data_IF_462595516711
#
_entry.id   IF_462595516711
#
_cell.length_a   1.000
_cell.length_b   1.000
_cell.length_c   1.000
_cell.angle_alpha   90.00
_cell.angle_beta   90.00
_cell.angle_gamma   90.00
#
_symmetry.space_group_name_H-M   'P 1'
#
loop_
_entity.id
_entity.type
_entity.pdbx_description
1 polymer ?
#
# COMPACT_ATOMS: atom_id res chain seq x y z
N UNK A 1 -50.42 -15.34 18.38
CA UNK A 1 -48.92 -15.27 17.36
C UNK A 1 -47.95 -16.19 17.75
N UNK A 2 -47.45 -17.41 17.10
CA UNK A 2 -46.31 -18.34 16.97
C UNK A 2 -44.94 -17.58 17.02
N UNK A 3 -44.25 -18.07 18.47
CA UNK A 3 -42.70 -17.08 18.20
C UNK A 3 -41.72 -17.92 17.51
N UNK A 4 -42.16 -19.30 16.99
CA UNK A 4 -41.24 -19.54 16.32
C UNK A 4 -40.93 -18.66 14.74
N UNK A 5 -42.69 -18.81 14.29
CA UNK A 5 -42.52 -17.76 12.71
C UNK A 5 -41.83 -16.52 12.99
N UNK A 6 -41.84 -15.86 14.11
CA UNK A 6 -41.10 -14.55 14.41
C UNK A 6 -39.76 -14.43 14.28
N UNK A 7 -39.19 -15.47 14.64
CA UNK A 7 -37.99 -16.08 15.04
C UNK A 7 -37.55 -16.61 13.46
N UNK A 8 -37.78 -17.16 12.76
CA UNK A 8 -37.33 -17.84 11.26
C UNK A 8 -37.46 -16.46 9.86
N UNK A 9 -38.44 -15.68 10.30
CA UNK A 9 -38.89 -14.39 9.59
C UNK A 9 -37.62 -13.42 9.68
N UNK A 10 -37.05 -13.13 11.36
CA UNK A 10 -35.83 -12.62 11.67
C UNK A 10 -34.85 -13.01 11.58
N UNK A 11 -34.29 -14.73 11.39
CA UNK A 11 -33.31 -14.89 10.80
C UNK A 11 -33.27 -14.34 9.58
N UNK A 12 -34.47 -15.23 8.77
CA UNK A 12 -34.41 -14.82 7.07
C UNK A 12 -33.99 -13.14 6.78
N UNK A 13 -34.65 -12.11 7.19
CA UNK A 13 -34.13 -11.08 6.90
C UNK A 13 -32.54 -10.74 7.42
N UNK A 14 -32.01 -11.23 8.82
CA UNK A 14 -31.01 -10.67 9.30
C UNK A 14 -30.06 -11.49 7.56
N UNK A 15 -30.36 -12.81 7.81
CA UNK A 15 -29.17 -13.25 6.07
C UNK A 15 -29.44 -12.89 5.10
N UNK A 16 -30.51 -12.43 5.07
CA UNK A 16 -30.96 -11.25 3.59
C UNK A 16 -29.89 -10.08 3.61
N UNK A 17 -30.00 -9.25 4.76
CA UNK A 17 -29.21 -8.09 4.97
C UNK A 17 -27.68 -8.58 5.22
N UNK A 18 -26.97 -9.61 5.39
CA UNK A 18 -26.00 -9.84 5.15
C UNK A 18 -25.39 -9.92 3.96
N UNK A 19 -26.00 -10.64 3.27
CA UNK A 19 -26.49 -10.96 1.94
C UNK A 19 -25.85 -9.75 1.22
N UNK A 20 -26.88 -8.70 1.17
CA UNK A 20 -27.10 -7.45 0.69
C UNK A 20 -25.76 -6.49 1.70
N UNK A 21 -25.39 -6.27 2.07
CA UNK A 21 -24.05 -5.99 2.59
C UNK A 21 -22.88 -6.17 2.04
N UNK A 22 -22.78 -8.11 1.69
CA UNK A 22 -21.65 -8.20 0.67
C UNK A 22 -21.29 -8.17 -0.17
N UNK A 23 -22.69 -7.74 -0.78
CA UNK A 23 -23.15 -7.34 -2.44
C UNK A 23 -22.27 -6.40 -2.48
N UNK A 24 -22.55 -5.42 -1.80
CA UNK A 24 -22.46 -3.95 -1.78
C UNK A 24 -20.82 -3.57 -1.40
N UNK A 25 -20.23 -4.88 -0.83
CA UNK A 25 -19.22 -4.42 -0.12
C UNK A 25 -18.05 -5.41 -1.92
N UNK A 26 -18.20 -6.03 -2.60
CA UNK A 26 -18.20 -6.60 -3.73
C UNK A 26 -17.75 -5.84 -4.62
N UNK A 27 -19.18 -5.03 -4.67
CA UNK A 27 -19.39 -3.77 -5.66
C UNK A 27 -18.40 -2.63 -5.95
N UNK A 28 -18.03 -2.04 -4.57
CA UNK A 28 -17.08 -1.55 -4.26
C UNK A 28 -15.31 -1.82 -4.60
N UNK A 29 -15.61 -3.25 -4.52
CA UNK A 29 -13.87 -4.09 -5.39
C UNK A 29 -13.58 -3.59 -6.88
N UNK A 30 -15.06 -3.34 -7.55
CA UNK A 30 -14.66 -3.07 -9.00
C UNK A 30 -14.27 -1.36 -9.12
N UNK A 31 -14.35 -0.58 -8.46
CA UNK A 31 -13.48 0.39 -8.05
C UNK A 31 -11.30 0.06 -8.71
N UNK A 32 -11.31 -1.27 -7.55
CA UNK A 32 -10.01 -1.56 -7.90
C UNK A 32 -9.25 -1.66 -8.89
N UNK A 33 -7.91 -1.13 -9.20
CA UNK A 33 -7.49 -1.29 -10.32
C UNK A 33 -6.81 -2.52 -10.95
N UNK A 34 -6.62 -3.43 -9.82
CA UNK A 34 -6.40 -4.92 -9.76
C UNK A 34 -7.69 -5.36 -10.72
N UNK A 35 -8.97 -5.19 -10.69
CA UNK A 35 -10.14 -5.69 -11.12
C UNK A 35 -10.19 -5.19 -12.69
N UNK A 36 -9.51 -4.51 -13.07
CA UNK A 36 -9.80 -3.60 -14.48
C UNK A 36 -9.03 -4.18 -15.55
N UNK A 37 -7.84 -4.65 -15.51
CA UNK A 37 -6.72 -5.03 -16.36
C UNK A 37 -7.08 -5.74 -17.77
N UNK A 38 -8.67 -6.18 -17.79
CA UNK A 38 -8.99 -6.97 -18.62
C UNK A 38 -9.73 -6.07 -19.90
N UNK A 39 -9.00 -6.23 -20.82
CA UNK A 39 -9.17 -5.27 -22.08
C UNK A 39 -10.23 -3.95 -21.99
N UNK A 40 -10.37 -2.74 -20.86
CA UNK A 40 -11.21 -2.15 -21.33
C UNK A 40 -10.14 -0.91 -21.36
N UNK A 41 -11.31 0.43 -22.18
CA UNK A 41 -10.27 1.44 -22.52
C UNK A 41 -10.15 2.65 -21.01
N UNK A 42 -8.88 2.91 -20.93
CA UNK A 42 -8.50 3.61 -20.27
C UNK A 42 -9.71 4.98 -19.51
N UNK A 43 -10.42 4.83 -18.73
CA UNK A 43 -11.50 5.85 -18.19
C UNK A 43 -11.04 7.37 -18.41
N UNK A 44 -11.75 8.17 -18.35
CA UNK A 44 -11.17 9.82 -18.45
C UNK A 44 -10.95 10.23 -17.19
N UNK A 45 -11.66 9.69 -15.97
CA UNK A 45 -11.45 10.35 -14.72
C UNK A 45 -9.56 9.49 -13.97
N UNK A 46 -9.24 8.72 -15.40
CA UNK A 46 -7.82 8.27 -14.56
C UNK A 46 -6.58 9.14 -15.83
N UNK A 47 -7.05 9.66 -16.60
CA UNK A 47 -6.71 10.75 -17.82
C UNK A 47 -5.69 11.41 -17.08
N UNK A 48 -5.00 12.07 -16.88
CA UNK A 48 -4.38 13.24 -16.22
C UNK A 48 -4.71 14.44 -17.61
N UNK A 49 -4.77 15.71 -17.24
CA UNK A 49 -5.32 16.80 -18.03
C UNK A 49 -3.80 17.12 -18.81
N UNK A 50 -3.23 17.70 -20.17
CA UNK A 50 -2.20 17.77 -20.92
C UNK A 50 -1.20 18.80 -20.22
N UNK A 51 -2.15 19.66 -19.21
CA UNK A 51 -1.09 20.63 -19.17
C UNK A 51 -0.35 20.12 -17.63
N UNK A 52 -0.81 19.46 -17.13
CA UNK A 52 -0.14 18.09 -15.51
C UNK A 52 0.61 16.94 -16.34
N UNK A 53 0.78 17.07 -17.22
CA UNK A 53 1.65 15.77 -17.76
C UNK A 53 2.95 16.57 -18.04
N UNK A 54 3.86 15.28 -17.36
CA UNK A 54 5.23 15.66 -18.13
C UNK A 54 4.87 15.58 -19.41
N UNK A 55 5.63 16.84 -19.57
CA UNK A 55 5.92 17.25 -21.25
C UNK A 55 7.03 16.76 -21.98
N UNK A 56 7.33 17.22 -22.92
CA UNK A 56 8.97 16.72 -23.87
C UNK A 56 10.07 17.47 -22.80
N UNK A 57 9.78 16.84 -21.56
CA UNK A 57 11.69 17.90 -20.67
C UNK A 57 12.26 16.91 -20.52
N UNK A 58 13.72 17.27 -21.04
CA UNK A 58 14.88 16.55 -20.97
C UNK A 58 14.33 15.95 -19.66
N UNK A 59 14.03 14.86 -18.87
CA UNK A 59 14.40 14.32 -17.54
C UNK A 59 15.63 14.18 -17.33
N UNK A 60 16.68 14.82 -16.54
CA UNK A 60 17.81 14.98 -16.48
C UNK A 60 18.21 13.36 -16.41
N UNK A 61 19.11 12.26 -17.09
CA UNK A 61 19.43 10.91 -16.31
C UNK A 61 19.78 11.27 -14.98
N UNK A 62 19.92 10.68 -14.07
CA UNK A 62 20.03 10.25 -13.01
C UNK A 62 21.41 9.46 -12.62
N UNK A 63 22.40 9.81 -13.06
CA UNK A 63 23.11 8.71 -13.56
C UNK A 63 23.89 8.41 -12.31
N UNK A 64 23.65 9.09 -10.69
CA UNK A 64 24.40 8.59 -9.52
C UNK A 64 23.24 8.85 -8.64
N UNK A 65 22.28 7.91 -8.77
CA UNK A 65 21.47 7.00 -7.67
C UNK A 65 22.57 6.82 -6.58
N UNK A 66 22.36 7.61 -5.24
CA UNK A 66 23.55 7.05 -4.12
C UNK A 66 23.12 5.95 -3.56
N UNK A 67 24.04 5.07 -3.98
CA UNK A 67 23.98 3.92 -3.05
C UNK A 67 24.45 4.20 -1.65
N UNK A 68 23.32 3.42 -0.70
CA UNK A 68 24.26 3.88 1.03
C UNK A 68 24.64 2.58 1.49
N UNK A 69 25.81 2.29 1.66
CA UNK A 69 26.34 0.58 2.74
C UNK A 69 26.23 0.87 3.99
N UNK A 70 24.85 0.71 4.51
CA UNK A 70 24.61 0.35 5.93
C UNK A 70 25.83 -0.18 6.65
N UNK A 71 26.44 -1.27 6.90
CA UNK A 71 27.37 -1.87 7.38
C UNK A 71 28.79 -0.90 7.45
N UNK A 72 29.06 -0.17 6.91
CA UNK A 72 29.85 0.79 6.93
C UNK A 72 29.36 1.29 8.53
N UNK A 73 28.53 1.63 8.85
CA UNK A 73 28.05 2.20 10.30
C UNK A 73 28.49 1.62 11.66
N UNK A 74 28.65 0.46 11.25
CA UNK A 74 28.92 -0.32 12.04
C UNK A 74 30.52 -1.40 12.55
N UNK A 75 31.15 -0.58 11.45
CA UNK A 75 32.61 -0.68 11.04
C UNK A 75 33.59 0.32 11.65
N UNK A 76 32.97 1.13 12.50
CA UNK A 76 34.13 2.64 12.72
C UNK A 76 34.01 3.68 12.07
N UNK A 77 32.65 3.65 10.89
CA UNK A 77 32.81 5.21 10.14
C UNK A 77 31.50 5.28 9.95
N UNK A 78 30.75 5.89 11.33
CA UNK A 78 28.92 6.28 11.43
C UNK A 78 29.12 7.58 11.07
N UNK A 79 29.69 8.11 11.33
CA UNK A 79 29.98 9.59 10.89
C UNK A 79 29.49 9.67 9.22
N UNK A 80 30.25 8.84 8.24
CA UNK A 80 30.88 9.15 6.76
C UNK A 80 29.33 8.40 6.40
N UNK A 81 28.56 7.47 7.20
CA UNK A 81 27.24 6.65 6.46
C UNK A 81 26.09 7.88 6.54
N UNK A 82 26.23 8.12 8.12
CA UNK A 82 25.35 9.89 8.49
C UNK A 82 25.53 10.78 7.48
N UNK A 83 26.52 11.20 7.17
CA UNK A 83 26.61 12.31 6.22
C UNK A 83 26.23 12.09 4.75
N UNK A 84 26.78 10.87 4.56
CA UNK A 84 25.89 9.84 2.91
C UNK A 84 24.48 10.09 2.62
N UNK A 85 23.84 9.84 4.37
CA UNK A 85 22.30 9.87 4.20
C UNK A 85 21.61 11.15 4.57
N UNK A 86 22.14 12.20 5.09
CA UNK A 86 22.15 13.63 4.84
C UNK A 86 22.12 14.01 3.55
N UNK A 87 23.24 14.14 2.83
CA UNK A 87 23.41 14.45 1.31
C UNK A 87 22.55 13.66 0.43
N UNK A 88 22.53 12.52 0.26
CA UNK A 88 21.48 12.04 -0.30
C UNK A 88 20.18 12.32 -0.04
N UNK A 89 19.42 12.76 0.75
CA UNK A 89 18.54 13.53 1.70
C UNK A 89 18.29 14.72 1.36
N UNK A 90 19.03 15.55 1.32
CA UNK A 90 19.38 16.95 0.54
C UNK A 90 19.18 17.00 -1.04
N UNK A 91 19.70 15.97 -1.68
CA UNK A 91 19.84 16.36 -2.95
C UNK A 91 18.79 15.70 -3.35
N UNK A 92 18.11 14.32 -3.18
CA UNK A 92 17.20 13.70 -3.89
C UNK A 92 15.86 13.91 -3.05
N UNK A 93 15.49 15.10 -2.11
CA UNK A 93 14.26 16.11 -1.38
C UNK A 93 13.95 15.38 -0.66
N UNK A 94 14.33 14.50 0.51
CA UNK A 94 13.48 14.24 1.66
C UNK A 94 13.98 15.28 2.75
N UNK A 95 13.43 16.81 2.87
CA UNK A 95 12.94 17.53 3.31
C UNK A 95 11.83 17.41 4.36
N UNK A 96 12.00 17.06 6.08
CA UNK A 96 10.89 17.44 7.06
C UNK A 96 9.88 18.39 6.60
N UNK A 97 8.56 18.42 5.80
CA UNK A 97 7.36 19.44 5.87
C UNK A 97 6.47 18.64 6.78
N UNK A 98 6.35 18.32 7.80
CA UNK A 98 5.02 18.35 8.26
C UNK A 98 4.51 17.08 8.26
N UNK A 99 5.68 16.08 8.94
CA UNK A 99 5.24 14.60 9.37
C UNK A 99 4.77 13.45 7.79
N UNK A 100 5.13 13.67 6.98
CA UNK A 100 4.79 13.03 5.70
C UNK A 100 6.28 12.89 4.94
N UNK A 101 6.73 11.97 4.59
CA UNK A 101 7.65 11.73 3.86
C UNK A 101 7.22 11.93 2.61
N UNK A 102 7.52 12.94 1.90
CA UNK A 102 7.16 13.00 0.84
C UNK A 102 8.23 13.26 -0.34
N UNK A 103 8.08 12.39 -1.19
CA UNK A 103 8.76 12.31 -2.28
C UNK A 103 7.98 13.39 -3.28
N UNK A 104 9.07 14.23 -3.45
CA UNK A 104 8.63 15.99 -4.31
C UNK A 104 9.06 15.52 -5.59
N UNK A 105 9.51 14.18 -6.08
CA UNK A 105 10.43 14.01 -7.90
C UNK A 105 9.60 13.11 -8.29
N UNK A 106 9.10 11.87 -7.89
CA UNK A 106 8.43 10.68 -8.40
C UNK A 106 7.31 10.52 -8.20
N UNK A 107 6.67 11.58 -9.07
CA UNK A 107 4.99 11.70 -9.08
C UNK A 107 4.12 10.18 -10.14
N UNK A 108 5.14 9.04 -10.40
CA UNK A 108 4.61 8.19 -11.11
C UNK A 108 5.04 6.72 -10.41
N UNK A 109 5.30 6.41 -9.37
CA UNK A 109 5.57 4.86 -8.77
C UNK A 109 4.85 4.53 -7.92
N UNK A 110 3.96 3.38 -8.13
CA UNK A 110 2.63 2.63 -7.66
C UNK A 110 3.62 2.23 -5.91
N UNK A 111 2.87 2.49 -4.95
CA UNK A 111 3.96 2.65 -3.39
C UNK A 111 4.58 0.86 -3.41
N UNK A 112 4.39 0.13 -3.99
CA UNK A 112 5.29 -0.82 -4.48
C UNK A 112 6.84 -0.57 -4.95
N UNK A 113 6.25 -0.02 -5.59
CA UNK A 113 8.07 0.22 -6.68
C UNK A 113 9.06 1.09 -5.47
N UNK A 114 8.19 2.06 -4.65
CA UNK A 114 9.70 2.95 -3.86
C UNK A 114 9.97 2.15 -2.59
N UNK A 115 9.70 1.22 -1.84
CA UNK A 115 10.03 0.05 -1.44
C UNK A 115 11.41 -0.51 -2.48
N UNK A 116 10.50 -1.49 -3.19
CA UNK A 116 12.12 -2.28 -4.27
C UNK A 116 12.90 -0.97 -4.70
N UNK A 117 12.69 -0.27 -4.75
CA UNK A 117 13.93 0.98 -4.50
C UNK A 117 14.62 1.29 -4.18
N UNK A 118 14.11 1.39 -2.69
CA UNK A 118 14.95 1.68 -1.50
C UNK A 118 15.78 0.47 -1.16
N UNK A 119 15.35 -0.50 -1.38
CA UNK A 119 16.10 -1.94 -1.07
C UNK A 119 17.13 -2.05 -2.23
N UNK A 120 16.74 -1.85 -3.37
CA UNK A 120 18.21 -1.85 -4.21
C UNK A 120 19.19 -0.77 -4.15
N UNK A 121 18.94 0.55 -3.64
CA UNK A 121 19.59 1.51 -3.45
C UNK A 121 20.28 1.44 -2.22
N UNK A 122 20.00 0.99 -0.87
CA UNK A 122 20.54 0.73 0.22
C UNK A 122 20.71 -0.53 0.08
N UNK A 123 22.30 -1.32 -0.09
CA UNK A 123 23.09 -2.14 -0.31
C UNK A 123 23.84 -2.52 1.51
N UNK A 124 23.57 -3.62 1.33
CA UNK A 124 23.83 -4.45 3.27
C UNK A 124 23.16 -4.15 4.43
N UNK A 125 22.03 -3.54 4.44
CA UNK A 125 20.92 -3.03 5.12
C UNK A 125 20.87 -4.09 6.22
N UNK A 126 21.62 -5.21 6.44
CA UNK A 126 21.01 -6.42 7.36
C UNK A 126 19.90 -7.17 7.03
N UNK A 127 18.78 -7.04 6.02
CA UNK A 127 18.08 -7.25 6.11
C UNK A 127 17.82 -8.53 5.13
N UNK A 128 17.82 -9.91 4.99
CA UNK A 128 18.12 -11.01 4.22
C UNK A 128 17.02 -10.74 2.81
N UNK A 129 17.62 -11.16 1.98
CA UNK A 129 17.10 -10.69 0.65
C UNK A 129 15.76 -12.41 0.48
N UNK A 130 15.76 -13.41 1.07
CA UNK A 130 15.16 -14.37 1.31
C UNK A 130 13.73 -13.79 1.88
N UNK A 131 13.79 -12.69 2.87
CA UNK A 131 12.80 -11.87 4.02
C UNK A 131 12.33 -11.04 2.92
N UNK A 132 13.06 -9.96 2.25
CA UNK A 132 12.56 -9.42 0.75
C UNK A 132 11.38 -9.86 0.09
N UNK A 133 12.29 -10.93 -0.33
CA UNK A 133 11.22 -11.71 -1.59
C UNK A 133 9.98 -12.45 -0.74
N UNK A 134 10.68 -13.05 0.62
CA UNK A 134 8.70 -13.73 0.72
C UNK A 134 7.78 -12.41 1.42
N UNK A 135 8.38 -11.59 1.38
CA UNK A 135 7.12 -10.35 1.84
C UNK A 135 6.54 -9.98 0.92
N UNK A 136 7.64 -9.50 -0.42
CA UNK A 136 7.03 -9.11 -1.58
C UNK A 136 5.58 -10.32 -2.13
N UNK A 137 6.21 -11.54 -2.41
CA UNK A 137 5.24 -12.66 -2.66
C UNK A 137 3.85 -12.52 -1.85
N UNK A 138 3.98 -12.49 -0.65
CA UNK A 138 2.85 -12.19 0.61
C UNK A 138 2.13 -11.23 0.20
N UNK A 139 2.65 -10.07 0.02
CA UNK A 139 1.76 -8.96 -0.82
C UNK A 139 0.81 -9.38 -2.26
N UNK A 140 1.76 -9.72 -3.31
CA UNK A 140 1.30 -10.58 -4.61
C UNK A 140 0.38 -11.18 -4.19
N UNK A 141 0.50 -12.40 -3.74
CA UNK A 141 -0.76 -13.00 -3.01
C UNK A 141 -1.69 -11.84 -2.97
N UNK A 142 -1.68 -11.37 -2.36
CA UNK A 142 -2.56 -10.71 -0.94
C UNK A 142 -3.12 -10.08 -2.08
N UNK A 143 -2.85 -9.52 -3.41
CA UNK A 143 -3.52 -8.69 -4.41
C UNK A 143 -4.14 -9.32 -5.35
N UNK A 144 -3.50 -10.38 -5.19
CA UNK A 144 -4.28 -11.76 -6.23
C UNK A 144 -5.78 -12.01 -5.88
N UNK A 145 -5.50 -11.86 -4.09
CA UNK A 145 -6.97 -12.42 -3.79
C UNK A 145 -8.64 -12.11 -4.64
N UNK A 146 -9.42 -13.04 -4.51
CA UNK A 146 -10.81 -12.77 -5.10
C UNK A 146 -11.05 -11.32 -4.49
N UNK A 147 -12.07 -10.70 -4.86
CA UNK A 147 -12.42 -9.73 -4.45
C UNK A 147 -13.60 -9.53 -2.91
N UNK A 148 -13.75 -11.16 -3.37
CA UNK A 148 -14.95 -11.33 -1.61
C UNK A 148 -13.56 -11.65 -0.44
N UNK A 149 -12.64 -12.18 -0.81
CA UNK A 149 -11.53 -12.25 0.52
C UNK A 149 -11.03 -10.45 0.76
N UNK A 150 -11.17 -9.81 -0.26
CA UNK A 150 -10.85 -8.48 -0.18
C UNK A 150 -11.82 -7.45 0.49
N UNK A 151 -13.08 -7.78 -0.15
CA UNK A 151 -14.00 -6.70 0.56
C UNK A 151 -14.42 -6.52 2.07
N UNK A 152 -13.62 -7.49 2.77
CA UNK A 152 -13.41 -7.27 3.94
C UNK A 152 -12.92 -6.47 4.73
N UNK A 153 -11.52 -6.03 3.85
CA UNK A 153 -10.86 -4.79 4.56
C UNK A 153 -10.90 -3.77 3.61
N UNK A 154 -11.32 -3.68 2.53
CA UNK A 154 -11.72 -2.03 2.03
C UNK A 154 -12.44 -1.09 2.44
N UNK A 155 -12.05 0.13 2.45
CA UNK A 155 -12.75 1.34 3.26
C UNK A 155 -12.09 2.61 2.84
N UNK A 156 -13.05 3.20 2.47
CA UNK A 156 -12.45 4.97 2.23
C UNK A 156 -12.62 5.76 3.16
N UNK A 157 -13.40 5.04 4.24
CA UNK A 157 -13.19 5.85 6.00
C UNK A 157 -11.25 5.56 6.39
N UNK A 158 -11.21 6.70 6.39
CA UNK A 158 -9.64 7.06 6.86
C UNK A 158 -9.78 6.67 8.29
N UNK A 159 -10.82 6.59 9.14
CA UNK A 159 -10.61 6.24 10.79
C UNK A 159 -10.24 4.57 10.81
N UNK A 160 -10.68 3.57 9.73
CA UNK A 160 -10.18 2.51 9.56
C UNK A 160 -8.78 1.77 9.60
N UNK A 161 -8.00 1.62 10.77
CA UNK A 161 -7.07 1.80 11.08
C UNK A 161 -5.41 0.68 9.57
N UNK A 162 -6.59 -0.79 9.64
CA UNK A 162 -6.54 -1.61 8.76
C UNK A 162 -7.24 -1.12 7.27
N UNK A 163 -6.65 -0.99 6.06
CA UNK A 163 -7.57 -0.73 4.70
C UNK A 163 -6.77 -0.64 3.55
N UNK A 164 -7.63 -1.48 2.49
CA UNK A 164 -7.52 -1.62 1.10
C UNK A 164 -8.25 -0.12 0.42
N UNK A 165 -7.80 0.51 -0.43
CA UNK A 165 -8.72 1.24 -1.13
C UNK A 165 -7.61 1.37 -2.34
N UNK A 166 -8.38 2.23 -3.50
CA UNK A 166 -7.96 2.26 -4.70
C UNK A 166 -7.34 4.02 -4.86
N UNK A 167 -6.83 4.12 -5.64
CA UNK A 167 -6.23 6.32 -5.89
C UNK A 167 -5.57 6.70 -4.75
N UNK A 168 -6.19 7.08 -3.67
CA UNK A 168 -6.42 7.81 -2.87
C UNK A 168 -7.77 7.77 -1.70
N UNK A 169 -7.30 8.59 -0.23
CA UNK A 169 -8.60 8.58 0.40
C UNK A 169 -9.24 9.18 0.02
N UNK A 170 -9.56 10.04 -0.78
CA UNK A 170 -10.49 10.90 -1.35
C UNK A 170 -10.80 10.63 -2.50
N UNK A 171 -11.18 9.32 -3.07
CA UNK A 171 -11.55 9.24 -4.73
C UNK A 171 -12.72 9.57 -5.10
N UNK A 172 -13.55 10.02 -4.41
CA UNK A 172 -15.19 10.40 -4.63
C UNK A 172 -14.89 12.01 -5.11
N UNK A 173 -13.87 12.57 -4.23
CA UNK A 173 -13.52 14.12 -4.69
C UNK A 173 -12.26 14.60 -5.43
N UNK A 174 -11.36 13.76 -6.09
CA UNK A 174 -10.64 13.79 -6.70
C UNK A 174 -10.74 13.86 -8.10
N UNK A 175 -10.04 14.87 -8.69
CA UNK A 175 -10.43 15.61 -9.93
C UNK A 175 -9.98 14.83 -11.11
N UNK A 176 -8.51 13.58 -10.53
CA UNK A 176 -7.86 12.69 -11.32
C UNK A 176 -7.66 11.61 -10.62
N UNK A 177 -8.27 10.25 -10.33
CA UNK A 177 -7.44 9.21 -10.24
C UNK A 177 -6.57 8.29 -10.20
N UNK A 178 -5.33 8.06 -9.09
CA UNK A 178 -4.45 7.55 -9.41
C UNK A 178 -4.65 6.26 -9.72
N UNK A 179 -3.48 5.50 -10.60
CA UNK A 179 -3.82 4.11 -10.95
C UNK A 179 -2.98 2.94 -10.02
N UNK A 180 -3.42 3.35 -8.97
CA UNK A 180 -3.01 2.38 -7.99
C UNK A 180 -3.97 1.57 -6.47
N UNK A 181 -3.82 0.94 -6.09
CA UNK A 181 -4.00 0.27 -5.27
C UNK A 181 -3.28 0.47 -3.96
N UNK A 182 -3.86 0.28 -3.02
CA UNK A 182 -3.22 1.04 -1.49
C UNK A 182 -3.66 0.18 -0.23
N UNK A 183 -3.00 -0.70 0.52
CA UNK A 183 -2.82 -1.62 1.52
C UNK A 183 -2.36 -1.02 2.57
N UNK A 184 -3.19 0.39 3.90
CA UNK A 184 -2.88 0.57 4.63
C UNK A 184 -2.82 -0.26 5.85
N UNK A 185 -2.12 -0.58 6.71
CA UNK A 185 -1.62 -1.34 7.78
C UNK A 185 -0.81 -0.96 8.88
N UNK A 186 -1.33 -0.23 10.70
CA UNK A 186 -0.60 0.05 10.83
C UNK A 186 0.59 -1.33 11.80
N UNK A 187 2.06 -1.11 11.96
CA UNK A 187 2.53 -1.81 12.63
C UNK A 187 3.08 -1.15 13.66
N UNK A 188 2.82 -0.45 14.26
CA UNK A 188 3.18 -0.10 15.84
C UNK A 188 1.80 0.33 16.77
N UNK A 189 1.80 -0.26 18.49
CA UNK A 189 2.62 -1.38 18.46
C UNK A 189 2.06 -2.56 18.29
N UNK A 190 2.69 -3.45 17.67
CA UNK A 190 2.84 -5.07 17.34
C UNK A 190 1.60 -5.70 16.95
N UNK A 191 1.61 -5.91 18.63
CA UNK A 191 0.43 -6.41 19.59
C UNK A 191 -0.80 -6.55 19.32
N UNK A 192 -1.22 -4.87 18.97
CA UNK A 192 -2.66 -4.53 18.55
C UNK A 192 -2.73 -4.34 17.00
N UNK A 193 -1.96 -4.24 16.38
CA UNK A 193 -1.86 -4.33 15.19
C UNK A 193 -1.87 -5.60 14.29
N UNK A 194 -0.94 -6.47 14.91
CA UNK A 194 -1.85 -7.90 14.10
C UNK A 194 -2.76 -8.37 14.37
N UNK A 195 -3.67 -7.81 14.89
CA UNK A 195 -5.00 -8.27 15.22
C UNK A 195 -6.14 -7.95 14.34
N UNK A 196 -5.80 -6.54 13.72
CA UNK A 196 -6.06 -6.03 12.39
C UNK A 196 -5.60 -5.76 10.85
N UNK A 197 -4.73 -6.58 10.91
CA UNK A 197 -4.35 -7.12 9.28
C UNK A 197 -4.82 -8.04 8.84
N UNK A 198 -4.76 -8.51 7.60
CA UNK A 198 -5.54 -9.49 6.68
C UNK A 198 -4.72 -10.87 7.53
N UNK A 199 -6.08 -11.77 6.85
CA UNK A 199 -6.43 -12.93 7.89
C UNK A 199 -5.38 -13.88 6.52
N UNK A 200 -6.01 -13.59 5.19
CA UNK A 200 -5.41 -14.30 3.96
C UNK A 200 -4.38 -13.28 3.51
N UNK A 201 -3.13 -13.32 3.04
CA UNK A 201 -3.32 -15.15 2.51
C UNK A 201 -3.00 -15.69 4.21
N UNK A 202 -3.21 -16.68 4.47
CA UNK A 202 -2.87 -17.10 5.87
C UNK A 202 -0.98 -16.98 6.44
N UNK A 203 -0.23 -17.36 5.31
CA UNK A 203 1.42 -16.00 5.96
C UNK A 203 1.70 -14.60 6.12
N UNK A 204 0.28 -13.76 5.60
CA UNK A 204 0.63 -12.73 6.05
C UNK A 204 0.66 -12.37 7.16
N UNK A 205 0.41 -12.64 8.21
CA UNK A 205 0.78 -12.23 9.45
C UNK A 205 1.90 -12.31 9.43
N UNK A 206 1.84 -13.89 9.41
CA UNK A 206 3.49 -14.36 9.91
C UNK A 206 4.65 -13.84 9.08
N UNK A 207 4.89 -13.67 7.97
CA UNK A 207 5.72 -12.87 7.34
C UNK A 207 6.02 -11.18 7.75
N UNK A 208 5.51 -10.53 7.91
CA UNK A 208 4.72 -9.22 8.29
C UNK A 208 5.08 -8.78 9.74
N UNK A 209 5.27 -10.35 10.35
CA UNK A 209 5.99 -10.09 12.26
C UNK A 209 7.42 -9.84 12.29
N UNK A 210 8.04 -10.30 11.42
CA UNK A 210 9.47 -10.86 11.69
C UNK A 210 9.66 -9.30 11.25
N UNK A 211 10.20 -8.81 12.50
CA UNK A 211 11.19 -7.50 12.46
C UNK A 211 10.74 -6.24 13.06
N UNK A 212 10.00 -6.71 13.90
CA UNK A 212 9.92 -5.33 15.03
C UNK A 212 10.61 -5.51 16.54
N UNK A 213 11.03 -6.64 16.91
CA UNK A 213 11.42 -7.10 18.56
C UNK A 213 13.26 -6.96 17.71
N UNK A 214 13.68 -5.61 17.59
CA UNK A 214 15.17 -5.87 17.43
C UNK A 214 15.45 -4.45 18.08
#
# INVERSE_FOLDING_TARGET
MNPLYCYKSLHHNYQKQIKDLKNLNIQEMEKLVSSWFNNKTLPQSYIFPPETRPGNHVIPRCNTIPVVYLMKALAHDRTAAVQQILKASQDFGFSNVNGLFCFRKLQFFCSQIIILFFLKQVINHGVSENLVNDTMNVFKEFFELPAEDKAGIYSEDLKRPCRLYTSSPNFNSEKVHLWRDNLRHPCHPLEDCVKIWPQKPTRYRKKNRIKLSG
#
